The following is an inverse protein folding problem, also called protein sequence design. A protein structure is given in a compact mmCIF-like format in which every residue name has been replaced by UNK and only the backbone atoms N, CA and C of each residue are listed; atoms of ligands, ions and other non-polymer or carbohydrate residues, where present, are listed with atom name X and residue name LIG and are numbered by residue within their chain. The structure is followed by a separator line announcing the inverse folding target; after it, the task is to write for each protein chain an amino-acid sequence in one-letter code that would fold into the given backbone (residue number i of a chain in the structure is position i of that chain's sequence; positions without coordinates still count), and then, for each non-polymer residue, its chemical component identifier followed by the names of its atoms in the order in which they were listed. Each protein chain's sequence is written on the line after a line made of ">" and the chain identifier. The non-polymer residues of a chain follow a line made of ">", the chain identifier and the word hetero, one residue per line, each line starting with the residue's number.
data_IF_095436880860
#
_entry.id   IF_095436880860
#
_cell.length_a   1.000
_cell.length_b   1.000
_cell.length_c   1.000
_cell.angle_alpha   90.00
_cell.angle_beta   90.00
_cell.angle_gamma   90.00
#
_symmetry.space_group_name_H-M   'P 1'
#
loop_
_entity.id
_entity.type
_entity.pdbx_description
1 polymer ?
#
# COMPACT_ATOMS: atom_id res chain seq x y z
N UNK A 1 1.38 1.11 9.57
CA UNK A 1 0.22 2.22 8.97
C UNK A 1 -1.00 1.45 8.91
N UNK A 2 -1.96 2.03 9.49
CA UNK A 2 -3.72 1.20 9.57
C UNK A 2 -4.35 1.23 8.28
N UNK A 3 -4.59 0.31 7.86
CA UNK A 3 -5.21 -0.33 6.78
C UNK A 3 -6.25 0.34 6.48
N UNK A 4 -7.22 1.21 7.12
CA UNK A 4 -7.79 2.17 7.38
C UNK A 4 -7.06 3.79 6.32
N UNK A 5 -6.07 3.99 6.67
CA UNK A 5 -5.16 4.90 5.87
C UNK A 5 -4.47 4.77 4.45
N UNK A 6 -4.65 3.54 4.21
CA UNK A 6 -3.85 2.88 3.01
C UNK A 6 -4.55 3.51 1.58
N UNK A 7 -4.20 4.12 0.78
CA UNK A 7 -4.86 4.64 -0.42
C UNK A 7 -4.22 4.17 -1.98
N UNK A 8 -5.36 3.40 -2.52
CA UNK A 8 -4.97 2.88 -4.00
C UNK A 8 -3.65 3.50 -4.52
N UNK A 9 -2.45 3.20 -5.20
CA UNK A 9 -1.45 3.59 -5.44
C UNK A 9 -0.16 3.60 -4.20
N UNK A 10 -0.11 3.13 -3.05
CA UNK A 10 0.54 2.95 -2.07
C UNK A 10 1.96 2.11 -2.46
N UNK A 11 2.64 2.06 -1.72
CA UNK A 11 3.58 0.94 -1.78
C UNK A 11 3.53 0.56 -0.75
N UNK A 12 3.36 -0.82 -0.37
CA UNK A 12 3.29 -1.60 0.67
C UNK A 12 4.25 -2.56 0.66
N UNK A 13 4.87 -3.16 1.89
CA UNK A 13 6.25 -4.30 1.77
C UNK A 13 5.44 -5.53 2.63
N UNK A 14 4.97 -6.86 2.52
CA UNK A 14 4.17 -7.73 2.58
C UNK A 14 5.55 -8.64 2.03
N UNK A 15 5.57 -9.43 3.18
CA UNK A 15 6.36 -10.86 2.79
C UNK A 15 7.88 -10.78 2.79
N UNK A 16 8.33 -9.57 3.12
CA UNK A 16 9.77 -9.28 2.38
C UNK A 16 9.87 -8.49 1.16
N UNK A 17 8.51 -8.44 0.52
CA UNK A 17 8.25 -7.69 -1.15
C UNK A 17 7.59 -6.66 -1.09
N UNK A 18 7.63 -5.93 -1.93
CA UNK A 18 6.82 -4.45 -2.16
C UNK A 18 5.82 -4.90 -3.22
N UNK A 19 4.53 -4.00 -2.87
CA UNK A 19 3.64 -4.17 -3.61
C UNK A 19 3.02 -2.96 -3.44
N UNK A 20 1.49 -2.65 -4.62
CA UNK A 20 1.36 -1.92 -4.81
C UNK A 20 -0.19 -2.25 -4.19
N UNK A 21 -0.54 -0.90 -3.62
CA UNK A 21 -2.04 -1.09 -2.70
C UNK A 21 -3.52 -0.87 -4.44
N UNK A 22 -3.88 -1.61 -4.58
CA UNK A 22 -4.76 -1.68 -5.64
C UNK A 22 -6.20 -1.28 -5.28
N UNK A 23 -6.38 -1.64 -4.53
CA UNK A 23 -7.92 -1.51 -3.82
C UNK A 23 -7.71 -1.35 -2.28
N UNK A 24 -8.53 -0.92 -1.55
CA UNK A 24 -8.31 -0.65 -0.03
C UNK A 24 -10.11 -1.31 0.55
N UNK A 25 -10.85 -2.11 0.37
CA UNK A 25 -12.49 -2.44 0.61
C UNK A 25 -12.59 -2.92 2.48
N UNK A 26 -13.84 -3.24 2.59
CA UNK A 26 -13.58 -3.40 4.25
C UNK A 26 -13.73 -4.98 4.02
N UNK A 27 -13.75 -5.84 3.01
CA UNK A 27 -13.09 -7.05 2.73
C UNK A 27 -11.61 -7.36 2.66
N UNK A 28 -10.68 -6.49 3.00
CA UNK A 28 -9.71 -6.45 2.70
C UNK A 28 -8.76 -5.92 1.83
N UNK A 29 -7.51 -5.63 2.12
CA UNK A 29 -6.34 -4.56 1.01
C UNK A 29 -6.08 -5.69 0.28
N UNK A 30 -6.23 -5.10 -1.31
CA UNK A 30 -6.15 -5.93 -2.64
C UNK A 30 -4.45 -5.17 -2.96
N UNK A 31 -3.46 -6.33 -3.02
CA UNK A 31 -2.16 -5.69 -3.14
C UNK A 31 -2.07 -6.21 -4.87
N UNK A 32 -1.91 -5.54 -5.82
CA UNK A 32 -0.97 -6.13 -7.24
C UNK A 32 0.37 -5.69 -7.03
N UNK A 33 0.96 -6.61 -8.15
CA UNK A 33 2.46 -6.50 -8.62
C UNK A 33 2.51 -6.77 -10.32
N UNK A 34 3.10 -6.70 -11.27
CA UNK A 34 3.29 -6.84 -12.56
C UNK A 34 2.47 -7.98 -12.69
N UNK A 35 2.74 -9.32 -12.83
CA UNK A 35 2.23 -10.37 -12.53
C UNK A 35 1.48 -11.54 -11.76
N UNK A 36 0.93 -10.40 -10.41
CA UNK A 36 0.56 -11.08 -9.32
C UNK A 36 -0.97 -10.31 -8.75
N UNK A 37 -1.60 -11.00 -8.03
CA UNK A 37 -2.52 -10.46 -7.10
C UNK A 37 -2.36 -11.02 -5.77
N UNK A 38 -2.65 -10.16 -4.76
CA UNK A 38 -2.92 -10.92 -3.36
C UNK A 38 -3.69 -10.24 -2.46
N UNK A 39 -4.65 -10.68 -1.77
CA UNK A 39 -5.40 -10.15 -0.69
C UNK A 39 -4.72 -10.27 0.84
N UNK A 40 -4.60 -9.36 1.65
CA UNK A 40 -4.23 -9.24 3.02
C UNK A 40 -5.54 -8.53 3.34
N UNK A 41 -5.99 -9.05 5.01
CA UNK A 41 -6.88 -8.73 6.20
C UNK A 41 -5.71 -8.28 7.16
N UNK A 42 -4.57 -8.13 6.81
CA UNK A 42 -3.97 -7.53 8.30
C UNK A 42 -4.63 -6.00 8.43
N UNK A 43 -5.06 -6.03 9.61
CA UNK A 43 -5.45 -4.52 10.10
C UNK A 43 -4.00 -3.77 10.28
N UNK A 44 -3.10 -3.50 10.42
CA UNK A 44 -1.79 -3.07 10.61
C UNK A 44 -0.42 -3.29 9.15
N UNK A 45 -0.50 -2.98 8.01
CA UNK A 45 0.76 -2.64 6.82
C UNK A 45 2.04 -1.85 7.30
N UNK A 46 3.01 -2.39 6.63
CA UNK A 46 4.28 -1.57 6.61
C UNK A 46 4.42 -0.88 5.25
N UNK A 47 3.81 0.23 5.24
CA UNK A 47 3.53 1.00 4.48
C UNK A 47 4.97 1.65 4.21
N UNK A 48 5.39 1.49 2.44
CA UNK A 48 6.67 2.30 2.26
C UNK A 48 6.49 3.66 1.41
N UNK A 49 6.82 5.18 2.24
CA UNK A 49 6.25 6.46 2.38
C UNK A 49 7.55 6.84 1.69
N UNK A 50 7.27 7.43 0.20
CA UNK A 50 8.56 7.97 -0.16
C UNK A 50 8.89 9.35 0.61
N UNK A 51 9.75 9.65 0.89
CA UNK A 51 10.24 10.85 1.84
C UNK A 51 10.51 12.30 1.14
N UNK A 52 10.43 11.80 -0.13
CA UNK A 52 10.33 13.38 -0.63
C UNK A 52 9.41 14.79 -0.11
N UNK A 53 9.79 15.46 0.96
CA UNK A 53 8.38 16.31 0.80
C UNK A 53 8.84 17.12 -0.65
N UNK A 54 7.23 17.02 -0.92
CA UNK A 54 6.93 17.83 -1.95
C UNK A 54 7.14 19.28 -1.82
N UNK A 55 8.36 19.68 -2.18
CA UNK A 55 8.33 21.15 -1.76
C UNK A 55 7.76 22.29 -2.58
N UNK A 56 6.19 22.31 -2.77
CA UNK A 56 5.31 23.30 -3.19
C UNK A 56 6.23 24.03 -4.09
N UNK A 57 6.82 23.94 -5.21
CA UNK A 57 7.20 24.74 -6.40
C UNK A 57 5.93 25.83 -6.73
N UNK A 58 6.73 27.12 -6.93
CA UNK A 58 6.52 28.51 -7.20
C UNK A 58 5.27 29.06 -5.92
#
# INVERSE_FOLDING_TARGET
>A
MFRSHVRPGMLIRHNGRTWRASANVEKGLYLDRLTTKTRISAEIVEVLVDSAPRVPGH
#
